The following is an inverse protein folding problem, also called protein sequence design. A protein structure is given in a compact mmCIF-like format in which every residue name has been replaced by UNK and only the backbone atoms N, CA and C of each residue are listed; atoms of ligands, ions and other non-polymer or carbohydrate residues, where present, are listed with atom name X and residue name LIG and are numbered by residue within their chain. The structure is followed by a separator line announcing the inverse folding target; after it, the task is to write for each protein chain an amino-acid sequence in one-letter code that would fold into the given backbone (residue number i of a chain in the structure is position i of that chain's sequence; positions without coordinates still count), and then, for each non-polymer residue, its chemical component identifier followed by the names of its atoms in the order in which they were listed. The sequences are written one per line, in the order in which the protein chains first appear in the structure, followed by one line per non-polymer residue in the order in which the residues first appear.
data_IF_888114323191
#
_entry.id   IF_888114323191
#
_cell.length_a   1.000
_cell.length_b   1.000
_cell.length_c   1.000
_cell.angle_alpha   90.00
_cell.angle_beta   90.00
_cell.angle_gamma   90.00
#
_symmetry.space_group_name_H-M   'P 1'
#
loop_
_entity.id
_entity.type
_entity.pdbx_description
1 polymer ?
#
# COMPACT_ATOMS: atom_id res chain seq x y z
N UNK A 1 -2.26 17.12 21.29
CA UNK A 1 -1.62 18.33 22.01
C UNK A 1 -2.33 18.86 22.62
N UNK A 2 -3.43 19.66 22.04
CA UNK A 2 -4.27 20.22 22.81
C UNK A 2 -5.02 19.87 23.93
N UNK A 3 -5.68 18.68 23.99
CA UNK A 3 -6.39 17.65 24.70
C UNK A 3 -5.93 17.37 26.04
N UNK A 4 -4.68 16.76 25.25
CA UNK A 4 -3.45 15.79 26.58
C UNK A 4 -2.60 16.74 27.33
N UNK A 5 -2.07 18.11 26.42
CA UNK A 5 -0.82 18.60 26.76
C UNK A 5 0.22 17.67 26.41
N UNK A 6 0.42 16.52 25.65
CA UNK A 6 1.27 16.06 25.56
C UNK A 6 1.80 16.35 23.71
N UNK A 7 2.86 17.09 23.82
CA UNK A 7 3.21 16.95 22.26
C UNK A 7 3.68 16.08 21.64
N UNK A 8 3.77 15.75 20.68
CA UNK A 8 3.61 15.38 19.35
C UNK A 8 5.16 15.42 18.98
N UNK A 9 6.20 14.86 18.20
CA UNK A 9 7.26 15.37 17.45
C UNK A 9 7.08 14.53 16.62
N UNK A 10 7.11 14.84 15.24
CA UNK A 10 6.90 13.87 14.01
C UNK A 10 8.51 13.67 13.63
N UNK A 11 9.14 12.20 13.59
CA UNK A 11 10.05 12.27 12.93
C UNK A 11 9.95 12.07 11.80
N UNK A 12 10.83 13.39 10.78
CA UNK A 12 10.33 13.74 9.51
C UNK A 12 11.20 12.63 8.59
N UNK A 13 11.17 11.44 8.30
CA UNK A 13 11.68 10.46 7.34
C UNK A 13 10.63 9.90 6.82
N UNK A 14 10.65 9.72 5.48
CA UNK A 14 9.96 8.84 4.38
C UNK A 14 10.57 7.59 4.96
N UNK A 15 9.56 6.37 5.19
CA UNK A 15 9.60 5.20 5.28
C UNK A 15 10.43 4.60 6.66
N UNK A 16 9.68 3.97 7.44
CA UNK A 16 10.55 2.92 8.59
C UNK A 16 10.87 2.03 7.82
N UNK A 17 12.29 1.81 8.41
CA UNK A 17 13.47 0.94 7.91
C UNK A 17 13.28 -0.09 9.24
N UNK A 18 13.08 -1.29 8.87
CA UNK A 18 13.28 -2.49 9.81
C UNK A 18 14.53 -2.71 10.08
N UNK A 19 15.56 -2.45 9.72
CA UNK A 19 17.13 -2.97 9.94
C UNK A 19 17.36 -1.78 11.29
N UNK A 20 16.92 -0.39 11.25
CA UNK A 20 16.59 0.72 11.88
C UNK A 20 15.95 0.34 13.35
N UNK A 21 14.52 0.32 12.87
CA UNK A 21 13.82 0.00 14.48
C UNK A 21 14.60 -1.74 15.49
N UNK A 22 14.80 -2.66 14.19
CA UNK A 22 15.70 -3.63 14.91
C UNK A 22 17.29 -2.70 16.22
N UNK A 23 18.03 -2.22 15.45
CA UNK A 23 18.64 -1.71 15.91
C UNK A 23 18.73 -1.07 16.87
N UNK A 24 17.61 -0.11 17.23
CA UNK A 24 17.32 0.75 17.88
C UNK A 24 17.09 -0.32 19.21
N UNK A 25 15.93 -1.08 18.84
CA UNK A 25 15.50 -2.37 19.96
C UNK A 25 16.38 -3.23 20.71
N UNK A 26 17.65 -3.30 20.32
CA UNK A 26 19.35 -4.45 20.62
C UNK A 26 19.77 -3.65 21.07
N UNK A 27 19.77 -2.05 20.80
CA UNK A 27 20.76 -1.25 21.12
C UNK A 27 20.02 -0.71 22.74
N UNK A 28 18.92 -1.16 23.02
CA UNK A 28 18.21 -0.44 24.12
C UNK A 28 18.23 1.23 24.43
N UNK A 29 18.13 2.00 22.83
CA UNK A 29 18.55 3.12 22.52
C UNK A 29 16.99 3.72 21.72
N UNK A 30 15.85 3.09 21.56
CA UNK A 30 14.70 3.89 21.40
C UNK A 30 14.43 5.15 20.91
N UNK A 31 14.39 5.62 19.80
CA UNK A 31 14.11 7.01 19.53
C UNK A 31 12.38 6.99 19.51
N UNK A 32 11.97 6.15 18.78
CA UNK A 32 10.44 6.14 18.44
C UNK A 32 9.39 5.34 19.60
N UNK A 33 8.37 6.15 20.03
CA UNK A 33 7.29 5.76 20.93
C UNK A 33 6.34 5.22 19.96
N UNK A 34 5.75 5.37 18.52
CA UNK A 34 5.03 4.74 17.83
C UNK A 34 5.10 4.72 16.34
N UNK A 35 4.92 4.51 15.92
CA UNK A 35 5.50 3.87 14.25
C UNK A 35 4.32 3.43 13.39
N UNK A 36 4.48 3.80 12.43
CA UNK A 36 3.20 2.62 11.28
C UNK A 36 3.89 1.80 10.75
N UNK A 37 3.25 1.08 10.20
CA UNK A 37 3.64 -0.22 9.45
C UNK A 37 2.65 -0.96 8.81
N UNK A 38 3.06 -1.50 6.96
CA UNK A 38 2.67 -1.81 6.43
C UNK A 38 2.17 -3.67 6.94
N UNK A 39 0.95 -3.69 6.70
CA UNK A 39 0.44 -4.70 7.60
C UNK A 39 1.37 -6.02 7.39
N UNK A 40 1.53 -6.61 6.16
CA UNK A 40 2.40 -7.29 5.63
C UNK A 40 3.84 -7.91 6.31
N UNK A 41 4.09 -6.93 6.78
CA UNK A 41 5.24 -6.77 7.71
C UNK A 41 5.56 -7.12 8.76
N UNK A 42 4.34 -6.78 9.71
CA UNK A 42 3.46 -6.66 11.00
C UNK A 42 3.95 -8.36 11.79
N UNK A 43 3.52 -9.14 10.91
CA UNK A 43 3.90 -10.82 11.56
C UNK A 43 5.37 -10.91 11.85
N UNK A 44 6.18 -10.19 11.14
CA UNK A 44 7.85 -10.36 10.97
C UNK A 44 8.66 -9.69 12.73
N UNK A 45 7.79 -8.01 12.49
CA UNK A 45 8.20 -7.46 13.37
C UNK A 45 8.29 -8.21 14.74
N UNK A 46 6.60 -8.86 14.78
CA UNK A 46 6.09 -9.44 16.37
C UNK A 46 6.89 -10.82 16.49
N UNK A 47 7.41 -11.36 15.48
CA UNK A 47 8.46 -12.76 15.58
C UNK A 47 9.31 -11.94 16.39
N UNK A 48 10.24 -10.91 15.90
CA UNK A 48 11.34 -10.50 16.11
C UNK A 48 11.20 -10.21 17.71
N UNK A 49 10.31 -10.07 17.95
CA UNK A 49 10.12 -9.11 19.62
C UNK A 49 10.67 -7.53 19.41
N UNK A 50 10.29 -7.12 18.62
CA UNK A 50 10.92 -5.31 18.53
C UNK A 50 9.24 -4.31 18.27
N UNK A 51 8.11 -5.24 19.14
CA UNK A 51 7.14 -4.39 19.50
C UNK A 51 6.72 -4.72 20.96
N UNK A 52 6.05 -4.29 21.60
CA UNK A 52 6.01 -4.29 23.00
C UNK A 52 4.04 -4.31 22.85
N UNK A 53 3.64 -5.22 23.46
CA UNK A 53 1.86 -5.27 23.92
C UNK A 53 1.22 -4.17 24.11
N UNK A 54 0.09 -4.04 23.29
CA UNK A 54 -0.65 -2.43 23.66
C UNK A 54 -1.21 -2.69 24.64
N UNK A 55 -1.16 -1.56 25.57
CA UNK A 55 -2.25 -1.74 27.03
C UNK A 55 -3.78 -1.29 26.33
N UNK A 56 -4.73 -2.13 25.87
CA UNK A 56 -5.85 -1.60 25.76
C UNK A 56 -6.99 -1.45 26.89
N UNK A 57 -6.59 -1.43 28.43
CA UNK A 57 -7.20 -1.05 29.50
C UNK A 57 -8.02 0.36 29.11
N UNK A 58 -6.76 1.06 28.74
CA UNK A 58 -7.18 2.52 28.43
C UNK A 58 -7.89 3.13 26.75
N UNK A 59 -8.12 1.91 26.19
CA UNK A 59 -8.78 2.64 24.52
C UNK A 59 -10.18 1.86 24.62
N UNK A 60 -11.15 2.53 24.08
CA UNK A 60 -12.42 2.29 23.74
C UNK A 60 -12.01 1.39 22.49
N UNK A 61 -11.89 -0.16 22.73
CA UNK A 61 -12.04 -1.29 21.06
C UNK A 61 -13.63 -0.77 20.45
N UNK A 62 -14.85 -0.81 21.45
CA UNK A 62 -15.72 -0.63 20.44
C UNK A 62 -16.22 0.49 18.97
N UNK A 63 -14.88 1.59 19.13
CA UNK A 63 -14.66 2.68 18.16
C UNK A 63 -13.64 1.78 16.86
N UNK A 64 -13.60 1.06 17.04
CA UNK A 64 -12.94 -0.15 15.76
C UNK A 64 -13.40 -0.96 15.45
N UNK A 65 -13.02 -0.98 13.93
CA UNK A 65 -13.67 -2.21 12.67
C UNK A 65 -13.40 -3.31 13.39
N UNK A 66 -14.06 -4.43 13.10
CA UNK A 66 -13.98 -5.54 13.66
C UNK A 66 -12.37 -6.67 12.28
N UNK A 67 -11.15 -6.63 13.46
CA UNK A 67 -9.99 -7.24 13.05
C UNK A 67 -9.13 -6.25 12.63
N UNK A 68 -9.29 -4.73 13.13
CA UNK A 68 -8.39 -3.79 14.19
C UNK A 68 -7.46 -3.89 14.99
N UNK A 69 -8.31 -4.49 16.38
CA UNK A 69 -7.36 -4.81 17.27
C UNK A 69 -6.40 -6.19 17.67
N UNK A 70 -5.10 -5.85 17.65
CA UNK A 70 -4.36 -7.00 17.82
C UNK A 70 -3.45 -6.69 19.07
N UNK A 71 -2.95 -7.95 19.25
CA UNK A 71 -1.59 -7.37 20.50
C UNK A 71 -1.24 -6.51 20.41
N UNK A 72 0.23 -6.55 19.60
CA UNK A 72 1.45 -5.66 19.11
C UNK A 72 0.73 -4.35 18.46
N UNK A 73 -0.06 -4.41 17.40
CA UNK A 73 -0.59 -3.67 16.66
C UNK A 73 -2.01 -3.01 16.91
N UNK A 74 -2.66 -1.73 16.16
CA UNK A 74 -3.61 -1.43 16.10
C UNK A 74 -3.84 -0.98 14.59
N UNK A 75 -4.87 -1.47 14.26
CA UNK A 75 -4.74 -0.79 12.60
C UNK A 75 -5.43 0.98 12.74
N UNK A 76 -4.95 1.73 11.86
CA UNK A 76 -4.83 3.27 12.52
C UNK A 76 -5.63 3.36 11.15
N UNK A 77 -5.67 2.95 10.12
CA UNK A 77 -6.16 3.29 8.26
C UNK A 77 -6.30 2.52 7.37
N UNK A 78 -7.37 2.79 7.09
CA UNK A 78 -7.25 1.16 5.54
C UNK A 78 -6.62 1.67 4.04
N UNK A 79 -6.28 1.39 3.41
CA UNK A 79 -5.61 1.66 2.19
C UNK A 79 -6.03 0.95 1.26
N UNK A 80 -6.95 1.30 0.19
CA UNK A 80 -6.94 0.25 -1.36
C UNK A 80 -6.34 1.33 -2.77
N UNK A 81 -5.63 -0.15 -3.37
CA UNK A 81 -5.14 0.50 -4.57
C UNK A 81 -6.43 0.40 -5.57
N UNK A 82 -6.65 1.11 -6.94
CA UNK A 82 -7.85 1.21 -7.15
C UNK A 82 -7.70 1.37 -8.68
N UNK A 83 -8.12 1.03 -9.62
CA UNK A 83 -8.31 1.48 -11.25
C UNK A 83 -8.86 2.75 -11.20
N UNK A 84 -8.00 4.02 -11.28
CA UNK A 84 -8.27 5.50 -11.67
C UNK A 84 -8.67 5.71 -13.30
N UNK A 85 -9.63 6.62 -13.85
CA UNK A 85 -9.31 6.87 -15.35
C UNK A 85 -9.40 8.21 -15.51
N UNK A 86 -9.13 9.05 -16.49
CA UNK A 86 -9.40 10.47 -17.36
C UNK A 86 -11.21 10.24 -17.33
N UNK A 87 -12.25 10.82 -16.72
CA UNK A 87 -13.52 11.29 -17.71
C UNK A 87 -13.17 11.93 -18.67
N UNK A 88 -12.50 12.79 -19.40
CA UNK A 88 -12.08 13.67 -20.01
C UNK A 88 -11.99 12.29 -20.96
N UNK A 89 -11.31 11.73 -21.40
CA UNK A 89 -10.57 10.88 -22.02
C UNK A 89 -11.61 9.79 -22.19
N UNK A 90 -12.44 9.04 -21.00
CA UNK A 90 -13.61 7.90 -20.75
C UNK A 90 -14.72 8.43 -20.62
N UNK A 91 -15.72 9.54 -21.26
CA UNK A 91 -16.59 10.29 -21.13
C UNK A 91 -18.16 9.00 -20.87
N UNK A 92 -18.26 8.03 -21.69
CA UNK A 92 -19.07 7.17 -21.48
C UNK A 92 -18.77 5.73 -20.64
N UNK A 93 -17.53 4.98 -20.85
CA UNK A 93 -17.39 3.95 -20.22
C UNK A 93 -15.43 3.92 -20.10
N UNK A 94 -15.08 3.67 -18.69
CA UNK A 94 -13.43 3.35 -18.39
C UNK A 94 -13.63 2.41 -17.77
N UNK A 95 -12.34 1.91 -17.70
CA UNK A 95 -11.83 0.35 -16.90
C UNK A 95 -12.31 0.49 -15.74
N UNK A 96 -12.99 -0.68 -15.38
CA UNK A 96 -13.95 -1.01 -13.93
C UNK A 96 -12.91 -2.06 -12.91
N UNK A 97 -12.05 -2.53 -13.71
CA UNK A 97 -11.41 -4.02 -13.10
C UNK A 97 -9.59 -3.64 -13.43
N UNK A 98 -8.75 -4.93 -12.66
CA UNK A 98 -7.57 -4.74 -13.00
C UNK A 98 -7.56 -5.72 -14.88
N UNK A 99 -8.13 -6.31 -15.21
CA UNK A 99 -8.03 -7.14 -16.60
C UNK A 99 -8.50 -5.96 -17.09
N UNK A 100 -9.39 -4.55 -16.84
CA UNK A 100 -9.57 -3.88 -18.27
C UNK A 100 -8.42 -2.44 -17.91
N UNK A 101 -8.00 -2.68 -16.82
CA UNK A 101 -6.54 -1.54 -16.67
C UNK A 101 -5.50 -2.23 -17.88
N UNK A 102 -5.68 -3.80 -17.93
CA UNK A 102 -4.35 -4.31 -18.95
C UNK A 102 -5.05 -4.38 -20.14
N UNK A 103 -5.74 -4.08 -20.34
CA UNK A 103 -6.65 -4.19 -21.92
C UNK A 103 -6.39 -2.81 -22.70
N UNK A 104 -5.19 -3.08 -23.35
CA UNK A 104 -4.65 -1.81 -24.16
C UNK A 104 -5.35 -1.26 -25.32
N UNK A 105 -6.44 -2.08 -25.87
CA UNK A 105 -7.48 -2.54 -26.88
C UNK A 105 -7.91 -1.89 -26.78
N UNK A 106 -9.23 -2.49 -25.99
CA UNK A 106 -10.39 -1.85 -25.03
C UNK A 106 -10.24 -0.56 -24.71
N UNK A 107 -9.44 0.04 -24.10
CA UNK A 107 -9.20 1.35 -23.63
C UNK A 107 -7.61 1.76 -23.43
N UNK A 108 -7.51 2.13 -24.92
CA UNK A 108 -6.35 3.13 -25.45
C UNK A 108 -6.12 4.01 -24.26
N UNK A 109 -4.91 4.28 -24.09
CA UNK A 109 -4.41 5.47 -23.01
C UNK A 109 -3.22 5.49 -22.55
N UNK A 110 -2.25 6.03 -22.01
CA UNK A 110 -0.92 6.01 -20.97
C UNK A 110 -1.40 5.61 -19.74
N UNK A 111 -0.85 4.37 -19.46
CA UNK A 111 -1.07 3.83 -17.95
C UNK A 111 0.21 4.60 -16.59
N UNK A 112 -0.36 4.77 -15.45
CA UNK A 112 0.66 5.10 -14.82
C UNK A 112 0.31 3.94 -13.63
N UNK A 113 1.82 3.09 -12.88
CA UNK A 113 1.45 2.35 -12.18
C UNK A 113 2.80 2.13 -11.06
N UNK A 114 2.39 1.41 -9.94
CA UNK A 114 3.63 1.76 -8.68
C UNK A 114 4.95 1.01 -9.48
N UNK A 115 5.78 2.17 -8.85
CA UNK A 115 7.05 1.15 -9.02
C UNK A 115 7.70 0.80 -7.59
N UNK A 116 6.70 -0.64 -7.31
CA UNK A 116 6.96 -1.37 -6.35
C UNK A 116 6.68 -2.43 -6.37
N UNK A 117 7.03 -3.57 -5.34
CA UNK A 117 6.11 -5.32 -5.34
C UNK A 117 5.40 -5.24 -4.96
N UNK A 118 5.13 -4.65 -4.00
CA UNK A 118 4.09 -4.73 -2.82
C UNK A 118 2.86 -4.33 -3.60
N UNK A 119 1.17 -5.09 -3.58
CA UNK A 119 0.47 -4.80 -4.28
C UNK A 119 0.13 -4.82 -5.92
N UNK A 120 1.45 -4.47 -6.71
CA UNK A 120 1.47 -4.56 -8.07
C UNK A 120 2.10 -6.09 -8.07
N UNK A 121 2.45 -6.77 -8.09
CA UNK A 121 2.06 -8.07 -8.03
C UNK A 121 0.71 -9.04 -7.86
N UNK A 122 0.54 -8.89 -6.82
CA UNK A 122 -1.03 -9.18 -6.35
C UNK A 122 -2.28 -8.04 -7.59
N UNK A 123 -1.80 -7.26 -8.07
CA UNK A 123 -2.40 -6.32 -9.10
C UNK A 123 -2.30 -7.17 -10.75
N UNK A 124 -0.83 -7.39 -11.02
CA UNK A 124 -0.40 -8.32 -12.25
C UNK A 124 -1.46 -9.55 -12.39
N UNK A 125 -1.23 -10.25 -11.53
CA UNK A 125 -2.50 -11.43 -10.90
C UNK A 125 -3.51 -11.01 -10.54
N UNK A 126 -4.26 -10.27 -10.52
CA UNK A 126 -5.44 -9.94 -10.51
C UNK A 126 -5.90 -9.39 -11.85
N UNK A 127 -5.17 -9.13 -12.93
CA UNK A 127 -5.05 -8.70 -13.75
C UNK A 127 -5.20 -9.80 -14.91
N UNK A 128 -4.45 -10.85 -14.70
CA UNK A 128 -4.29 -12.03 -15.18
C UNK A 128 -5.63 -13.19 -15.09
N UNK A 129 -6.34 -12.63 -14.46
CA UNK A 129 -7.54 -13.59 -14.06
C UNK A 129 -7.50 -14.49 -12.56
N UNK A 130 -6.51 -14.33 -11.89
CA UNK A 130 -6.51 -15.00 -10.72
C UNK A 130 -7.51 -14.58 -9.68
N UNK A 131 -8.18 -15.17 -8.85
CA UNK A 131 -9.52 -15.21 -8.10
C UNK A 131 -8.34 -14.22 -6.37
N UNK A 132 -9.34 -13.21 -6.49
CA UNK A 132 -8.83 -13.12 -4.99
C UNK A 132 -8.50 -13.85 -3.70
N UNK A 133 -9.01 -15.01 -3.04
CA UNK A 133 -9.15 -16.24 -2.50
C UNK A 133 -7.72 -16.97 -2.68
N UNK A 134 -7.55 -16.80 -3.87
CA UNK A 134 -6.18 -17.55 -4.18
C UNK A 134 -4.85 -17.21 -4.52
N UNK A 135 -4.90 -15.51 -4.61
CA UNK A 135 -3.42 -14.61 -4.79
C UNK A 135 -2.16 -15.71 -3.85
N UNK A 136 -2.89 -15.93 -2.52
CA UNK A 136 -1.73 -16.24 -1.69
C UNK A 136 -1.34 -17.90 -1.92
N UNK A 137 -0.42 -18.33 -1.75
CA UNK A 137 0.95 -17.94 -1.63
C UNK A 137 1.27 -17.24 -3.52
N UNK A 138 1.79 -16.09 -3.94
CA UNK A 138 1.92 -15.23 -4.69
C UNK A 138 2.95 -16.44 -5.88
N UNK A 139 2.15 -17.14 -7.14
CA UNK A 139 3.08 -17.41 -8.43
C UNK A 139 3.66 -16.09 -8.91
N UNK A 140 4.75 -15.45 -8.55
CA UNK A 140 5.87 -14.83 -9.04
C UNK A 140 6.09 -15.05 -10.72
N UNK A 141 6.22 -15.99 -11.13
CA UNK A 141 6.83 -16.09 -12.71
C UNK A 141 5.36 -15.63 -13.26
N UNK A 142 4.28 -15.82 -13.14
CA UNK A 142 3.23 -15.89 -13.76
C UNK A 142 2.91 -14.43 -13.45
N UNK A 143 3.26 -13.36 -12.30
CA UNK A 143 2.82 -11.81 -12.22
C UNK A 143 3.69 -11.35 -12.84
N UNK A 144 5.22 -11.37 -13.08
CA UNK A 144 6.12 -10.97 -14.17
C UNK A 144 6.00 -11.30 -15.57
N UNK A 145 5.04 -12.39 -15.73
CA UNK A 145 4.72 -12.47 -17.34
C UNK A 145 3.58 -11.52 -17.55
N UNK A 146 2.93 -11.61 -16.75
CA UNK A 146 1.87 -10.46 -16.56
C UNK A 146 1.91 -8.98 -16.84
N UNK A 147 3.03 -8.44 -15.80
CA UNK A 147 3.81 -7.56 -16.14
C UNK A 147 4.64 -6.91 -17.01
N UNK A 148 4.96 -8.23 -17.88
CA UNK A 148 5.87 -7.75 -19.17
C UNK A 148 4.68 -7.33 -20.31
N UNK A 149 3.30 -8.02 -20.14
CA UNK A 149 2.56 -7.63 -20.99
C UNK A 149 1.90 -6.04 -21.02
N UNK A 150 1.95 -5.46 -19.98
CA UNK A 150 1.41 -4.36 -19.77
C UNK A 150 2.12 -3.28 -19.72
N UNK A 151 3.40 -3.72 -19.43
CA UNK A 151 4.99 -3.14 -19.58
C UNK A 151 5.02 -1.41 -20.55
N UNK A 152 4.65 -2.07 -22.08
CA UNK A 152 4.66 -0.94 -22.99
C UNK A 152 3.48 -0.04 -23.11
N UNK A 153 2.54 0.28 -21.96
CA UNK A 153 1.34 0.56 -22.03
C UNK A 153 1.64 1.47 -21.39
N UNK A 154 2.57 1.00 -20.00
CA UNK A 154 2.77 1.94 -18.81
C UNK A 154 3.58 2.65 -19.26
N UNK A 155 3.52 4.54 -19.12
CA UNK A 155 3.94 5.17 -19.81
C UNK A 155 4.91 6.26 -18.50
N UNK A 156 4.50 5.55 -16.98
CA UNK A 156 5.31 5.90 -15.76
C UNK A 156 5.10 5.45 -14.71
N UNK A 157 6.26 4.86 -14.17
CA UNK A 157 6.19 3.98 -13.16
C UNK A 157 6.67 4.62 -11.86
N UNK A 158 5.41 5.35 -11.02
CA UNK A 158 5.20 6.80 -10.48
C UNK A 158 5.82 5.89 -8.73
N UNK A 159 6.70 6.24 -7.84
CA UNK A 159 7.65 6.10 -6.96
C UNK A 159 7.23 6.45 -5.69
N UNK A 160 5.72 7.73 -5.89
CA UNK A 160 4.87 7.95 -4.83
C UNK A 160 3.60 8.16 -5.05
N UNK A 161 2.74 8.23 -3.49
CA UNK A 161 1.33 8.73 -4.06
C UNK A 161 0.97 10.09 -4.56
N UNK A 162 1.64 11.01 -3.54
CA UNK A 162 1.86 12.45 -4.14
C UNK A 162 1.91 12.48 -5.79
N UNK A 163 2.95 11.45 -6.12
CA UNK A 163 3.54 12.00 -7.92
C UNK A 163 2.81 11.30 -8.63
N UNK A 164 1.69 10.24 -8.44
CA UNK A 164 0.82 9.59 -9.04
C UNK A 164 -0.21 10.62 -9.22
N UNK A 165 -0.80 11.47 -8.11
CA UNK A 165 -1.66 12.67 -7.90
C UNK A 165 -1.30 13.94 -8.85
N UNK A 166 -0.17 13.95 -9.08
CA UNK A 166 0.67 14.80 -9.86
C UNK A 166 0.38 14.38 -11.31
N UNK A 167 0.37 13.53 -11.38
CA UNK A 167 0.46 12.90 -12.96
C UNK A 167 -1.08 12.62 -13.68
N UNK A 168 -1.76 12.51 -12.86
CA UNK A 168 -3.50 12.38 -13.45
C UNK A 168 -3.79 13.82 -13.47
N UNK A 169 -3.29 14.78 -12.22
CA UNK A 169 -3.64 16.02 -12.47
C UNK A 169 -3.40 17.05 -13.93
N UNK A 170 -2.14 16.58 -14.22
CA UNK A 170 -1.16 17.26 -15.62
C UNK A 170 -2.04 16.42 -16.59
N UNK A 171 -2.69 15.34 -16.54
CA UNK A 171 -2.89 14.86 -17.68
C UNK A 171 -1.92 13.73 -18.38
N UNK A 172 -0.84 13.81 -17.84
CA UNK A 172 0.26 12.39 -18.13
C UNK A 172 0.25 11.21 -18.04
N UNK A 173 -0.97 10.73 -17.49
CA UNK A 173 -1.69 9.29 -17.61
C UNK A 173 -2.92 9.41 -17.87
N UNK A 174 -3.54 8.40 -18.54
CA UNK A 174 -4.96 8.61 -18.51
C UNK A 174 -5.88 7.68 -17.78
N UNK A 175 -4.56 6.56 -17.78
CA UNK A 175 -5.65 5.52 -16.47
C UNK A 175 -4.61 5.44 -15.40
#
# INVERSE_FOLDING_TARGET
EKETGVKVSYAARPHMSMGRLKAMVEAGATEWDVTVFVKGLIPLVVKQGLLEPIDYAKIDKSQFITGAVHTHFLADHITGSMVTYSTKKFPSEGPRSWSDFWNADKFPGRRGMFRGTFQTLEIALLADGVSPDKLYPLDMDRAFKSLDRVKPHVHVWWTSAAQSVQLVLDGEVDI
#
